data_IF_439608796294
#
_entry.id   IF_439608796294
#
_cell.length_a   1.000
_cell.length_b   1.000
_cell.length_c   1.000
_cell.angle_alpha   90.00
_cell.angle_beta   90.00
_cell.angle_gamma   90.00
#
_symmetry.space_group_name_H-M   'P 1'
#
loop_
_entity.id
_entity.type
_entity.pdbx_description
1 polymer ?
#
# COMPACT_ATOMS: atom_id res chain seq x y z
N UNK A 1 -5.45 -52.50 46.76
CA UNK A 1 -5.25 -51.46 47.49
C UNK A 1 -4.36 -50.83 46.09
N UNK A 2 -5.09 -49.77 45.44
CA UNK A 2 -3.68 -49.35 44.52
C UNK A 2 -3.38 -47.75 45.44
N UNK A 3 -2.49 -47.89 46.09
CA UNK A 3 -1.94 -46.20 46.14
C UNK A 3 -1.66 -45.45 44.46
N UNK A 4 -2.19 -44.56 44.56
CA UNK A 4 -2.27 -43.39 43.88
C UNK A 4 -1.06 -42.99 44.45
N UNK A 5 0.02 -42.48 43.47
CA UNK A 5 0.95 -42.27 44.21
C UNK A 5 0.83 -39.85 44.20
N UNK A 6 0.31 -40.26 45.08
CA UNK A 6 -0.12 -38.30 45.55
C UNK A 6 1.80 -37.85 45.13
N UNK A 7 2.17 -37.61 44.49
CA UNK A 7 3.47 -36.88 43.94
C UNK A 7 3.19 -35.60 43.10
N UNK A 8 3.31 -34.35 44.28
CA UNK A 8 3.83 -33.00 43.97
C UNK A 8 4.07 -32.75 42.33
N UNK A 9 5.13 -33.63 42.41
CA UNK A 9 5.80 -33.74 41.18
C UNK A 9 4.88 -34.09 39.83
N UNK A 10 4.07 -35.70 40.23
CA UNK A 10 3.29 -35.78 39.07
C UNK A 10 2.35 -34.44 38.66
N UNK A 11 1.72 -33.93 39.54
CA UNK A 11 0.41 -32.49 39.47
C UNK A 11 1.44 -31.74 38.67
N UNK A 12 2.19 -30.96 39.16
CA UNK A 12 3.07 -30.25 38.33
C UNK A 12 3.47 -30.79 36.46
N UNK A 13 3.35 -31.91 36.60
CA UNK A 13 3.93 -32.40 35.34
C UNK A 13 2.87 -32.41 34.52
N UNK A 14 1.98 -32.89 34.65
CA UNK A 14 0.16 -32.30 34.04
C UNK A 14 -0.40 -31.23 34.12
N UNK A 15 0.29 -29.94 34.86
CA UNK A 15 -0.06 -28.41 35.14
C UNK A 15 0.61 -28.22 33.79
N UNK A 16 1.22 -28.65 33.82
CA UNK A 16 2.42 -28.11 32.41
C UNK A 16 2.39 -28.89 31.45
N UNK A 17 1.61 -29.88 31.21
CA UNK A 17 1.81 -30.70 29.74
C UNK A 17 0.36 -30.04 29.63
N UNK A 18 -0.38 -29.68 30.44
CA UNK A 18 -1.85 -28.90 29.91
C UNK A 18 -2.01 -27.44 29.36
N UNK A 19 -0.61 -26.28 30.26
CA UNK A 19 -0.34 -25.51 29.97
C UNK A 19 0.24 -25.16 28.03
N UNK A 20 1.29 -25.57 28.09
CA UNK A 20 2.25 -26.15 26.98
C UNK A 20 1.80 -25.78 25.78
N UNK A 21 0.90 -26.59 25.51
CA UNK A 21 0.18 -26.58 24.19
C UNK A 21 -0.57 -25.14 23.83
N UNK A 22 -1.26 -24.54 24.37
CA UNK A 22 -2.00 -23.31 24.33
C UNK A 22 -1.09 -22.75 23.82
N UNK A 23 -0.31 -22.11 25.00
CA UNK A 23 1.09 -21.25 24.90
C UNK A 23 1.99 -21.39 23.63
N UNK A 24 2.52 -22.50 23.54
CA UNK A 24 3.00 -23.06 21.91
C UNK A 24 1.80 -22.38 20.74
N UNK A 25 1.04 -22.39 20.80
CA UNK A 25 -0.18 -21.68 19.82
C UNK A 25 -0.30 -20.35 19.65
N UNK A 26 0.37 -20.13 20.54
CA UNK A 26 -0.48 -18.63 20.71
C UNK A 26 1.23 -17.81 20.18
N UNK A 27 2.21 -18.95 20.89
CA UNK A 27 3.44 -18.36 20.13
C UNK A 27 3.55 -18.59 18.63
N UNK A 28 3.24 -19.65 18.10
CA UNK A 28 3.33 -20.09 16.86
C UNK A 28 2.23 -19.00 16.02
N UNK A 29 1.01 -18.73 16.30
CA UNK A 29 -0.11 -17.91 15.55
C UNK A 29 0.85 -16.31 15.63
N UNK A 30 1.19 -15.70 16.56
CA UNK A 30 1.73 -14.60 16.60
C UNK A 30 3.24 -14.68 15.68
N UNK A 31 3.98 -15.28 15.56
CA UNK A 31 5.66 -15.81 14.74
C UNK A 31 4.46 -15.58 13.14
N UNK A 32 3.62 -16.48 12.92
CA UNK A 32 2.77 -16.31 11.44
C UNK A 32 2.34 -15.06 11.25
N UNK A 33 1.07 -14.32 12.25
CA UNK A 33 0.74 -12.80 12.03
C UNK A 33 2.12 -11.75 11.71
N UNK A 34 3.22 -11.99 12.75
CA UNK A 34 3.98 -11.09 12.47
C UNK A 34 4.84 -11.34 10.86
N UNK A 35 5.25 -12.42 10.61
CA UNK A 35 5.57 -13.15 9.46
C UNK A 35 4.72 -12.14 8.22
N UNK A 36 3.51 -12.23 8.16
CA UNK A 36 2.56 -11.93 7.05
C UNK A 36 2.37 -10.22 7.04
N UNK A 37 2.41 -9.09 8.04
CA UNK A 37 2.34 -8.03 8.25
C UNK A 37 3.56 -7.50 7.94
N UNK A 38 4.63 -8.36 8.37
CA UNK A 38 5.92 -8.01 7.08
C UNK A 38 5.98 -8.03 5.85
N UNK A 39 5.34 -9.38 5.07
CA UNK A 39 5.28 -9.86 3.72
C UNK A 39 4.48 -8.60 3.37
N UNK A 40 3.49 -8.04 3.79
CA UNK A 40 2.51 -7.16 3.50
C UNK A 40 3.14 -5.99 3.09
N UNK A 41 3.98 -5.51 4.26
CA UNK A 41 4.63 -4.26 4.46
C UNK A 41 5.46 -4.40 3.15
N UNK A 42 6.44 -4.81 3.01
CA UNK A 42 7.10 -5.15 2.10
C UNK A 42 6.84 -4.79 0.97
N UNK A 43 5.87 -5.64 0.59
CA UNK A 43 5.17 -5.31 -0.97
C UNK A 43 4.28 -4.58 -1.12
N UNK A 44 4.09 -3.31 -0.14
CA UNK A 44 3.28 -1.84 -0.49
C UNK A 44 4.44 -0.94 -0.49
N UNK A 45 6.00 -1.44 0.05
CA UNK A 45 6.80 -0.28 -0.26
C UNK A 45 7.65 -0.86 -2.08
N UNK A 46 7.60 -2.29 -1.70
CA UNK A 46 7.92 -2.38 -3.45
C UNK A 46 6.94 -1.64 -4.74
N UNK A 47 5.82 -1.78 -4.31
CA UNK A 47 4.61 -1.28 -4.82
C UNK A 47 4.77 0.61 -4.82
N UNK A 48 4.73 1.07 -4.36
CA UNK A 48 5.17 2.44 -3.84
C UNK A 48 6.45 3.02 -4.33
N UNK A 49 7.67 2.43 -4.57
CA UNK A 49 9.02 2.90 -5.22
C UNK A 49 8.29 2.06 -6.67
N UNK A 50 7.14 1.62 -7.51
CA UNK A 50 7.46 1.24 -8.71
C UNK A 50 6.54 2.79 -9.01
N UNK A 51 5.77 2.98 -8.34
CA UNK A 51 4.81 3.84 -8.29
C UNK A 51 5.21 5.30 -9.31
N UNK A 52 6.55 5.68 -7.77
CA UNK A 52 7.22 6.44 -7.63
C UNK A 52 8.11 6.85 -8.70
N UNK A 53 8.65 5.57 -9.28
CA UNK A 53 9.59 5.62 -10.41
C UNK A 53 8.80 5.70 -11.59
N UNK A 54 7.42 5.15 -11.79
CA UNK A 54 6.65 5.63 -13.09
C UNK A 54 6.54 6.90 -12.91
N UNK A 55 5.81 7.48 -11.86
CA UNK A 55 5.85 8.74 -11.95
C UNK A 55 6.72 10.15 -12.10
N UNK A 56 8.44 9.52 -11.91
CA UNK A 56 9.16 10.24 -11.74
C UNK A 56 9.50 10.26 -13.59
N UNK A 57 9.10 9.30 -14.37
CA UNK A 57 9.54 9.19 -15.53
C UNK A 57 8.60 9.76 -16.50
N UNK A 58 7.65 9.86 -16.02
CA UNK A 58 6.37 10.12 -16.83
C UNK A 58 5.91 11.58 -16.96
N UNK A 59 7.19 12.45 -16.40
CA UNK A 59 6.81 13.84 -16.35
C UNK A 59 6.61 14.36 -18.01
N UNK A 60 6.10 14.94 -18.11
CA UNK A 60 5.74 15.78 -19.59
C UNK A 60 6.45 17.48 -19.89
N UNK A 61 7.58 17.40 -19.26
CA UNK A 61 8.53 18.04 -19.42
C UNK A 61 8.40 19.94 -19.37
N UNK A 62 7.25 19.94 -18.79
CA UNK A 62 6.99 21.32 -19.31
C UNK A 62 6.26 22.10 -17.59
N UNK A 63 6.69 22.15 -16.80
CA UNK A 63 6.63 23.24 -16.24
C UNK A 63 6.00 24.64 -16.38
N UNK A 64 6.93 25.12 -17.29
CA UNK A 64 6.46 26.29 -18.56
C UNK A 64 5.43 25.97 -19.69
N UNK A 65 5.10 25.26 -20.21
CA UNK A 65 4.21 25.03 -20.91
C UNK A 65 2.44 24.27 -20.59
N UNK A 66 2.58 23.93 -19.28
CA UNK A 66 1.20 23.82 -18.42
C UNK A 66 0.19 22.72 -19.24
N UNK A 67 -0.68 22.99 -19.04
CA UNK A 67 -1.71 22.01 -19.85
C UNK A 67 -2.35 22.17 -21.27
N UNK A 68 -1.52 22.47 -21.94
CA UNK A 68 -1.85 22.87 -23.37
C UNK A 68 -1.99 21.29 -24.33
N UNK A 69 -3.00 21.30 -25.46
CA UNK A 69 -2.89 20.34 -26.18
C UNK A 69 -2.08 19.48 -26.77
N UNK A 70 -1.70 18.73 -26.80
CA UNK A 70 -0.84 18.01 -27.54
C UNK A 70 0.63 17.34 -27.04
N UNK A 71 0.61 17.67 -25.91
CA UNK A 71 1.98 17.12 -25.03
C UNK A 71 1.67 15.55 -24.87
N UNK A 72 3.69 15.35 -24.88
CA UNK A 72 3.61 13.91 -24.97
C UNK A 72 4.52 13.52 -23.45
N UNK A 73 4.25 12.51 -22.84
CA UNK A 73 3.31 11.61 -23.16
C UNK A 73 1.85 12.67 -22.24
N UNK A 74 0.83 12.09 -22.88
CA UNK A 74 -0.67 12.77 -22.48
C UNK A 74 -0.95 12.76 -21.24
N UNK A 75 -0.89 14.16 -20.70
CA UNK A 75 -1.16 13.75 -19.51
C UNK A 75 -2.04 13.20 -18.68
N UNK A 76 -3.35 12.74 -19.40
CA UNK A 76 -4.90 11.81 -18.64
C UNK A 76 -4.19 10.69 -18.48
N UNK A 77 -3.02 10.49 -18.92
CA UNK A 77 -2.76 8.72 -18.84
C UNK A 77 -1.28 8.95 -17.99
N UNK A 78 -0.52 9.98 -17.37
CA UNK A 78 0.21 9.64 -16.42
C UNK A 78 0.04 9.28 -15.10
N UNK A 79 -1.05 9.61 -14.61
CA UNK A 79 -1.66 8.82 -13.09
C UNK A 79 -2.32 7.49 -13.35
N UNK A 80 -3.14 7.16 -14.49
CA UNK A 80 -3.56 5.80 -14.66
C UNK A 80 -2.24 5.23 -14.76
N UNK A 81 -1.01 5.35 -15.64
CA UNK A 81 0.26 4.64 -15.94
C UNK A 81 0.87 4.36 -14.21
N UNK A 82 0.34 5.29 -13.63
CA UNK A 82 1.43 5.46 -12.17
C UNK A 82 0.24 4.29 -11.36
N UNK A 83 -0.62 4.29 -11.00
CA UNK A 83 -1.65 3.41 -10.75
C UNK A 83 -1.58 2.37 -10.96
N UNK A 84 -1.50 1.99 -12.54
CA UNK A 84 -1.18 0.38 -13.23
C UNK A 84 0.10 -0.21 -12.32
N UNK A 85 1.18 0.26 -12.43
CA UNK A 85 1.95 -0.18 -11.64
C UNK A 85 2.51 -0.37 -10.36
N UNK A 86 1.67 0.34 -9.68
CA UNK A 86 1.00 0.05 -7.92
C UNK A 86 0.24 -1.16 -8.11
N UNK A 87 -0.81 -1.32 -8.06
CA UNK A 87 -1.76 -2.41 -9.12
C UNK A 87 -0.65 -3.65 -8.98
N UNK A 88 0.08 -3.72 -10.46
CA UNK A 88 1.24 -4.50 -10.58
C UNK A 88 1.86 -5.30 -9.43
N UNK A 89 2.46 -4.76 -8.95
CA UNK A 89 2.98 -4.82 -7.85
C UNK A 89 2.10 -5.48 -6.78
N UNK A 90 0.83 -5.12 -6.38
CA UNK A 90 -0.15 -5.40 -5.55
C UNK A 90 -0.50 -6.68 -5.30
N UNK A 91 -0.96 -6.95 -6.73
CA UNK A 91 -1.20 -8.19 -6.98
C UNK A 91 -0.79 -9.08 -8.04
N UNK A 92 1.13 -9.27 -8.11
CA UNK A 92 1.89 -9.75 -8.32
C UNK A 92 1.84 -11.14 -7.58
N UNK A 93 2.76 -11.97 -8.42
CA UNK A 93 2.98 -13.14 -8.19
C UNK A 93 4.03 -12.94 -6.56
N UNK A 94 3.35 -13.90 -5.73
CA UNK A 94 4.27 -13.48 -4.61
C UNK A 94 3.24 -12.85 -3.09
N UNK A 95 2.49 -11.72 -3.51
CA UNK A 95 1.88 -10.64 -3.13
C UNK A 95 0.71 -11.74 -2.24
N UNK A 96 0.29 -11.15 -0.87
CA UNK A 96 -0.66 -11.67 -0.14
C UNK A 96 -1.30 -10.55 0.19
N UNK A 97 -1.35 -9.42 -0.77
CA UNK A 97 -2.21 -8.35 -0.37
C UNK A 97 -3.93 -8.68 -1.12
N UNK A 98 -4.72 -8.95 -0.13
CA UNK A 98 -6.00 -8.55 -1.49
C UNK A 98 -6.16 -7.22 -1.35
N UNK A 99 -6.44 -7.37 -2.94
CA UNK A 99 -6.59 -5.52 -3.91
C UNK A 99 -7.88 -4.80 -3.03
N UNK A 100 -8.97 -5.35 -2.56
CA UNK A 100 -9.90 -4.70 -2.18
C UNK A 100 -9.65 -4.40 -0.61
N UNK A 101 -8.63 -4.65 0.36
CA UNK A 101 -7.87 -4.03 1.48
C UNK A 101 -6.98 -2.46 1.51
N UNK A 102 -6.67 -2.63 -0.32
CA UNK A 102 -6.21 -1.44 -0.22
C UNK A 102 -7.09 -0.15 -0.58
N UNK A 103 -7.64 0.69 0.18
CA UNK A 103 -8.80 1.77 0.36
C UNK A 103 -7.99 2.87 -0.66
N UNK A 104 -6.79 3.29 -0.66
CA UNK A 104 -6.40 4.14 -1.53
C UNK A 104 -4.74 4.35 -1.79
N UNK A 105 -4.80 4.91 -3.19
CA UNK A 105 -3.45 5.25 -3.69
C UNK A 105 -3.65 7.06 -3.66
N UNK A 106 -2.23 7.43 -3.02
CA UNK A 106 -2.00 9.04 -3.78
C UNK A 106 -1.02 9.37 -4.15
N UNK A 107 -1.11 9.96 -5.17
CA UNK A 107 -0.22 11.25 -6.11
C UNK A 107 0.05 12.36 -5.77
N UNK A 108 0.98 12.88 -4.35
CA UNK A 108 1.06 14.11 -4.48
C UNK A 108 2.34 14.41 -4.84
N UNK A 109 2.33 15.87 -4.52
CA UNK A 109 3.91 16.65 -4.35
C UNK A 109 4.28 16.84 -3.20
N UNK A 110 5.10 16.22 -3.33
CA UNK A 110 6.29 16.34 -2.26
C UNK A 110 6.93 17.55 -1.75
N UNK A 111 6.46 17.85 -0.38
CA UNK A 111 7.41 18.87 0.28
C UNK A 111 8.60 18.72 0.47
N UNK A 112 9.64 19.85 0.91
CA UNK A 112 11.00 19.45 1.43
C UNK A 112 11.21 18.16 2.36
N UNK A 113 10.14 18.20 3.29
CA UNK A 113 10.56 17.06 3.93
C UNK A 113 10.08 15.83 4.02
N UNK A 114 9.88 15.32 2.07
CA UNK A 114 9.06 14.19 1.96
C UNK A 114 7.98 13.89 2.12
N UNK A 115 6.75 14.67 3.02
CA UNK A 115 5.30 14.99 2.85
C UNK A 115 4.41 15.44 2.10
N UNK A 116 3.39 14.85 1.72
CA UNK A 116 2.25 15.08 1.09
C UNK A 116 1.63 16.97 1.03
N UNK A 117 2.11 17.38 0.29
CA UNK A 117 1.59 19.29 0.12
C UNK A 117 0.17 19.25 -0.15
N UNK A 118 -0.48 19.82 1.19
CA UNK A 118 -1.98 20.07 0.93
C UNK A 118 -2.30 20.37 -0.20
N UNK A 119 -3.59 20.03 -0.51
CA UNK A 119 -4.44 20.71 -1.82
C UNK A 119 -3.04 20.43 -3.35
N UNK A 120 -2.72 19.32 -3.36
CA UNK A 120 -1.75 18.69 -4.37
C UNK A 120 -1.83 17.12 -4.04
N UNK A 121 -2.74 16.87 -4.20
CA UNK A 121 -3.45 15.49 -4.02
C UNK A 121 -4.35 14.72 -4.62
N UNK A 122 -3.84 14.04 -6.00
CA UNK A 122 -4.28 13.26 -6.33
C UNK A 122 -4.68 11.86 -5.74
N UNK A 123 -5.91 11.36 -5.23
CA UNK A 123 -6.54 10.34 -4.75
C UNK A 123 -7.28 9.48 -5.43
N UNK A 124 -6.82 8.50 -5.51
CA UNK A 124 -7.45 7.30 -5.93
C UNK A 124 -8.23 6.24 -5.22
N UNK A 125 -9.45 6.08 -4.83
CA UNK A 125 -9.81 5.10 -3.85
C UNK A 125 -10.27 3.83 -5.05
N UNK A 126 -10.17 3.06 -3.89
CA UNK A 126 -10.65 1.84 -4.37
C UNK A 126 -12.38 1.29 -5.04
N UNK A 127 -12.60 1.15 -5.82
CA UNK A 127 -13.47 0.66 -6.37
C UNK A 127 -13.26 -0.50 -7.37
N UNK A 128 -13.75 -1.77 -7.40
CA UNK A 128 -13.81 -3.06 -7.91
C UNK A 128 -13.71 -2.71 -9.70
N UNK A 129 -13.15 -2.74 -10.77
CA UNK A 129 -12.73 -2.47 -11.74
C UNK A 129 -13.39 -0.80 -12.52
N UNK A 130 -13.50 0.15 -11.39
CA UNK A 130 -13.81 1.04 -11.75
C UNK A 130 -12.43 2.00 -12.00
N UNK A 131 -11.34 1.95 -12.38
CA UNK A 131 -10.68 2.69 -12.67
C UNK A 131 -10.50 2.58 -14.61
N UNK A 132 -9.82 3.55 -15.41
CA UNK A 132 -9.48 3.30 -16.67
C UNK A 132 -8.86 2.00 -17.18
N UNK A 133 -9.10 2.00 -18.46
CA UNK A 133 -8.17 0.99 -18.83
C UNK A 133 -6.96 1.49 -19.28
N UNK A 134 -5.75 0.43 -18.68
CA UNK A 134 -4.39 0.46 -19.23
C UNK A 134 -3.78 -0.56 -19.77
N UNK A 135 -3.00 -0.51 -20.72
CA UNK A 135 -2.74 -1.66 -21.94
C UNK A 135 -3.44 -3.55 -21.45
N UNK A 136 -4.91 -3.08 -21.79
CA UNK A 136 -5.98 -3.72 -21.93
C UNK A 136 -6.53 -4.49 -20.65
N UNK A 137 -5.83 -3.92 -19.52
CA UNK A 137 -5.96 -4.24 -18.49
C UNK A 137 -7.06 -3.11 -17.26
N UNK A 138 -7.91 -3.44 -16.73
CA UNK A 138 -9.11 -2.34 -15.76
C UNK A 138 -8.71 -2.50 -14.87
N UNK A 139 -8.35 -0.99 -14.46
CA UNK A 139 -7.93 -0.98 -13.47
C UNK A 139 -9.10 -0.66 -11.87
N UNK A 140 -8.47 -1.51 -10.91
CA UNK A 140 -9.39 -1.08 -9.30
C UNK A 140 -9.22 -0.28 -8.68
N UNK A 141 -9.06 1.01 -9.06
CA UNK A 141 -9.01 2.30 -8.70
C UNK A 141 -10.05 3.48 -9.60
N UNK A 142 -10.58 4.03 -8.92
CA UNK A 142 -11.57 4.86 -9.86
C UNK A 142 -10.89 6.11 -9.66
N UNK A 143 -10.36 6.98 -10.81
CA UNK A 143 -9.73 7.93 -11.06
C UNK A 143 -10.42 9.40 -10.36
N UNK A 144 -9.70 10.38 -9.85
CA UNK A 144 -9.98 11.77 -9.55
C UNK A 144 -11.03 12.35 -9.97
N UNK A 145 -12.01 12.67 -9.42
CA UNK A 145 -13.38 13.00 -10.09
C UNK A 145 -14.28 12.14 -10.37
N UNK A 146 -14.30 10.88 -10.60
CA UNK A 146 -14.98 9.81 -10.65
C UNK A 146 -15.33 9.10 -9.19
N UNK A 147 -16.81 8.89 -8.66
CA UNK A 147 -17.00 8.32 -7.21
C UNK A 147 -16.35 7.19 -7.21
N UNK A 148 -16.06 6.62 -6.23
CA UNK A 148 -15.50 7.69 -5.03
C UNK A 148 -14.48 8.05 -4.83
N UNK A 149 -13.54 8.76 -5.95
CA UNK A 149 -12.63 9.29 -5.48
C UNK A 149 -12.75 10.84 -5.68
N UNK A 150 -12.01 12.07 -4.72
CA UNK A 150 -12.13 13.42 -4.79
C UNK A 150 -11.75 13.98 -6.46
N UNK A 151 -11.89 15.23 -6.65
CA UNK A 151 -11.46 16.22 -8.05
C UNK A 151 -9.83 15.91 -7.61
N UNK A 152 -9.28 15.77 -8.66
CA UNK A 152 -8.02 15.49 -8.95
C UNK A 152 -7.50 16.87 -8.00
N UNK A 153 -6.38 17.49 -7.87
CA UNK A 153 -5.86 18.54 -6.89
C UNK A 153 -4.25 18.95 -7.54
N UNK A 154 -4.05 17.85 -8.56
CA UNK A 154 -2.65 18.02 -8.57
C UNK A 154 -2.31 17.65 -10.52
N UNK A 155 -2.64 18.27 -11.30
CA UNK A 155 -2.86 18.01 -12.54
C UNK A 155 -1.90 17.81 -12.88
N UNK A 156 -1.56 16.31 -14.01
CA UNK A 156 0.07 15.84 -14.60
C UNK A 156 0.84 16.68 -15.07
N UNK A 157 -0.33 17.40 -15.93
CA UNK A 157 0.58 18.87 -16.97
C UNK A 157 0.97 19.81 -16.47
N UNK A 158 0.88 19.97 -15.09
CA UNK A 158 1.36 21.05 -13.88
C UNK A 158 2.27 21.18 -13.76
N UNK A 159 3.00 19.42 -12.95
CA UNK A 159 3.78 19.08 -13.07
C UNK A 159 5.14 19.98 -13.36
N UNK A 160 6.41 20.19 -12.89
CA UNK A 160 7.43 20.66 -13.21
C UNK A 160 8.61 19.80 -13.00
N UNK A 161 9.20 19.46 -14.10
CA UNK A 161 10.70 18.70 -14.23
C UNK A 161 11.51 19.22 -14.55
N UNK A 162 11.47 20.54 -14.41
CA UNK A 162 12.45 21.58 -15.11
C UNK A 162 13.15 22.44 -13.74
N UNK A 163 14.30 22.14 -13.32
CA UNK A 163 15.50 23.14 -12.11
C UNK A 163 14.57 24.39 -11.88
N UNK A 164 13.89 24.24 -10.32
CA UNK A 164 14.28 23.39 -9.61
C UNK A 164 13.35 22.22 -10.06
N UNK A 165 13.22 21.26 -9.89
CA UNK A 165 12.01 19.96 -10.58
C UNK A 165 11.37 19.85 -8.98
N UNK A 166 10.21 19.59 -9.18
CA UNK A 166 9.02 19.02 -8.38
C UNK A 166 9.65 17.50 -7.48
N UNK A 167 9.31 16.83 -6.75
CA UNK A 167 8.89 15.54 -6.58
C UNK A 167 7.73 14.99 -6.04
N UNK A 168 7.48 13.68 -6.94
CA UNK A 168 6.37 13.37 -6.46
C UNK A 168 6.52 12.11 -5.46
N UNK A 169 5.68 12.53 -4.31
CA UNK A 169 5.11 10.86 -3.59
C UNK A 169 3.86 10.03 -3.40
N UNK A 170 4.18 9.03 -3.60
CA UNK A 170 2.97 8.31 -3.84
C UNK A 170 3.06 7.63 -2.49
N UNK A 171 1.73 7.55 -1.97
CA UNK A 171 1.26 6.64 -1.00
C UNK A 171 0.25 5.64 -1.13
N UNK A 172 0.20 4.41 -0.38
CA UNK A 172 -0.21 3.69 -0.47
C UNK A 172 -0.82 3.57 0.93
N UNK A 173 -2.11 2.90 1.02
CA UNK A 173 -2.88 2.97 2.34
C UNK A 173 -3.90 1.53 1.86
N UNK A 174 -3.68 0.84 2.93
CA UNK A 174 -3.75 -0.93 3.20
C UNK A 174 -4.52 -0.73 4.49
N UNK A 175 -6.04 -1.46 4.66
CA UNK A 175 -6.45 -1.97 5.74
C UNK A 175 -5.84 -3.42 5.90
N UNK A 176 -4.96 -3.69 7.16
CA UNK A 176 -4.31 -4.91 7.10
C UNK A 176 -5.49 -5.72 8.20
N UNK A 177 -5.91 -7.21 7.66
CA UNK A 177 -7.11 -7.78 8.21
C UNK A 177 -6.19 -9.51 8.85
N UNK A 178 -6.06 -9.33 10.39
CA UNK A 178 -5.43 -10.37 11.03
C UNK A 178 -6.02 -11.73 10.22
N UNK A 179 -5.22 -12.98 10.17
CA UNK A 179 -5.27 -13.79 9.09
C UNK A 179 -5.19 -15.01 9.81
N UNK A 180 -4.89 -14.78 10.96
CA UNK A 180 -4.47 -15.94 12.07
C UNK A 180 -5.91 -15.83 13.31
N UNK A 181 -6.45 -17.36 13.67
CA UNK A 181 -7.04 -17.00 14.59
C UNK A 181 -6.76 -16.24 16.23
N UNK A 182 -5.29 -15.55 16.05
CA UNK A 182 -5.50 -14.66 16.94
C UNK A 182 -5.78 -13.19 17.40
N UNK A 183 -6.17 -13.10 15.96
CA UNK A 183 -7.11 -11.80 15.70
C UNK A 183 -8.62 -11.60 16.70
N UNK A 184 -8.91 -12.88 16.89
CA UNK A 184 -10.05 -13.06 17.99
C UNK A 184 -10.13 -13.16 19.58
N UNK A 185 -8.59 -13.64 19.98
CA UNK A 185 -8.25 -13.15 21.54
C UNK A 185 -7.39 -12.18 21.40
N UNK A 186 -6.61 -11.49 20.46
CA UNK A 186 -5.71 -10.23 20.45
C UNK A 186 -6.49 -8.81 19.63
N UNK A 187 -7.65 -8.21 20.18
CA UNK A 187 -7.74 -7.40 19.31
C UNK A 187 -7.06 -6.27 18.18
N UNK A 188 -5.93 -5.89 18.77
CA UNK A 188 -5.08 -5.49 17.59
C UNK A 188 -4.23 -6.07 16.63
N UNK A 189 -4.78 -7.60 16.27
CA UNK A 189 -4.44 -8.08 15.39
C UNK A 189 -5.67 -8.34 14.68
N UNK A 190 -6.77 -7.73 15.16
CA UNK A 190 -8.02 -7.96 14.16
C UNK A 190 -8.29 -6.92 12.94
N UNK A 191 -7.79 -5.85 12.83
CA UNK A 191 -7.96 -4.85 11.51
C UNK A 191 -6.60 -3.54 11.72
N UNK A 192 -5.84 -3.11 11.54
CA UNK A 192 -4.93 -2.40 11.46
C UNK A 192 -5.07 -1.30 10.21
N UNK A 193 -4.33 -0.19 9.85
CA UNK A 193 -4.20 0.49 8.88
C UNK A 193 -2.55 0.72 8.44
N UNK A 194 -2.53 -0.07 7.80
CA UNK A 194 -0.50 0.43 7.22
C UNK A 194 -1.33 1.62 5.99
N UNK A 195 0.38 2.23 6.28
CA UNK A 195 0.43 3.65 5.14
C UNK A 195 2.12 3.47 4.63
N UNK A 196 2.34 3.55 3.64
CA UNK A 196 3.74 3.17 2.93
C UNK A 196 3.94 4.43 1.85
N UNK A 197 4.83 5.11 2.05
CA UNK A 197 4.77 6.17 0.75
C UNK A 197 6.26 6.17 0.15
N UNK A 198 6.80 6.41 -1.42
CA UNK A 198 7.83 7.01 -1.54
C UNK A 198 7.71 8.39 -2.05
N UNK A 199 9.21 8.91 -2.32
CA UNK A 199 9.01 10.27 -2.63
C UNK A 199 10.32 10.08 -3.75
N UNK A 200 10.07 10.72 -5.04
CA UNK A 200 11.54 10.67 -5.98
C UNK A 200 11.10 11.80 -6.68
N UNK A 201 12.08 12.54 -7.03
CA UNK A 201 12.50 13.68 -7.99
C UNK A 201 11.68 13.43 -9.43
N UNK A 202 11.28 14.18 -10.13
CA UNK A 202 11.12 14.43 -11.42
C UNK A 202 12.35 14.35 -12.04
N UNK A 203 13.10 13.22 -12.93
CA UNK A 203 13.19 13.55 -14.16
C UNK A 203 13.18 14.69 -15.06
N UNK A 204 14.43 15.77 -14.91
CA UNK A 204 14.34 16.56 -15.63
C UNK A 204 14.46 15.85 -17.59
N UNK A 205 13.37 16.20 -18.36
CA UNK A 205 14.12 15.26 -19.78
C UNK A 205 14.85 16.53 -19.89
N UNK A 206 16.22 15.79 -20.26
CA UNK A 206 17.29 17.04 -20.90
C UNK A 206 16.74 16.77 -22.55
#
# INVERSE_FOLDING_TARGET
MIRFFESEEAQGLVEFALILPPLLLVLVFGVVELGTVLSDAMTMAAATREGARVASALVNGGGALGCSAGQSPNAATVDPNVVAAVERVLVGNGSRITISDVTQIRIAKSTLAGAETAGQINTWMYKNNGGPVIDGQQLDFAAPGTAPSPPAQWQACSRNNVAPAESAVITVEYTYRGRTPLRMLVPMFNQFTMTDHTVMAMNANR
#
